data_IF_659355661939
#
_entry.id   IF_659355661939
#
_cell.length_a   1.000
_cell.length_b   1.000
_cell.length_c   1.000
_cell.angle_alpha   90.00
_cell.angle_beta   90.00
_cell.angle_gamma   90.00
#
_symmetry.space_group_name_H-M   'P 1'
#
loop_
_entity.id
_entity.type
_entity.pdbx_description
1 polymer ?
#
# COMPACT_ATOMS: atom_id res chain seq x y z
N UNK A 1 7.12 -13.44 -20.61
CA UNK A 1 6.99 -15.27 -20.54
C UNK A 1 7.48 -15.48 -19.30
N UNK A 2 7.10 -16.29 -18.63
CA UNK A 2 7.51 -16.54 -17.43
C UNK A 2 7.69 -18.20 -17.54
N UNK A 3 8.18 -18.81 -16.20
CA UNK A 3 8.35 -20.39 -16.01
C UNK A 3 7.72 -20.41 -14.61
N UNK A 4 6.87 -21.77 -14.73
CA UNK A 4 6.62 -22.45 -13.37
C UNK A 4 7.56 -22.97 -12.99
N UNK A 5 7.09 -22.79 -12.02
CA UNK A 5 8.23 -23.59 -10.74
C UNK A 5 7.21 -25.19 -10.17
N UNK A 6 8.68 -26.38 -11.06
CA UNK A 6 8.47 -27.99 -11.38
C UNK A 6 7.75 -28.20 -9.86
N UNK A 7 8.38 -27.94 -8.60
CA UNK A 7 7.16 -28.26 -7.47
C UNK A 7 5.65 -27.56 -7.19
N UNK A 8 5.69 -26.10 -7.16
CA UNK A 8 4.34 -25.91 -6.44
C UNK A 8 3.32 -25.46 -7.17
N UNK A 9 4.09 -25.42 -8.89
CA UNK A 9 3.11 -24.85 -10.14
C UNK A 9 3.47 -23.31 -10.63
N UNK A 10 3.75 -22.77 -9.12
CA UNK A 10 3.54 -20.93 -9.41
C UNK A 10 4.47 -20.50 -10.52
N UNK A 11 4.05 -19.48 -11.41
CA UNK A 11 4.50 -18.52 -12.66
C UNK A 11 5.67 -17.52 -12.11
N UNK A 12 6.77 -17.76 -12.61
CA UNK A 12 7.86 -16.76 -11.65
C UNK A 12 8.19 -16.08 -13.34
N UNK A 13 8.34 -14.57 -12.96
CA UNK A 13 9.17 -13.63 -14.27
C UNK A 13 9.61 -14.21 -15.51
N UNK A 14 11.03 -14.36 -14.73
CA UNK A 14 12.08 -15.00 -15.33
C UNK A 14 12.61 -16.34 -14.71
N UNK A 15 13.83 -16.56 -15.27
CA UNK A 15 14.26 -18.04 -14.95
C UNK A 15 15.02 -17.33 -13.77
N UNK A 16 15.56 -16.51 -13.78
CA UNK A 16 16.36 -15.77 -12.51
C UNK A 16 15.48 -15.80 -10.81
N UNK A 17 14.24 -15.40 -11.26
CA UNK A 17 13.51 -15.53 -10.40
C UNK A 17 13.26 -16.74 -10.15
N UNK A 18 12.52 -17.59 -11.00
CA UNK A 18 12.43 -19.06 -11.10
C UNK A 18 13.61 -19.78 -9.36
N UNK A 19 14.74 -19.54 -10.27
CA UNK A 19 15.92 -20.07 -9.44
C UNK A 19 16.15 -19.70 -8.11
N UNK A 20 15.90 -18.48 -7.78
CA UNK A 20 15.80 -17.65 -6.71
C UNK A 20 14.24 -18.12 -5.32
N UNK A 21 13.23 -18.48 -6.49
CA UNK A 21 12.23 -18.96 -5.95
C UNK A 21 12.86 -20.27 -5.28
N UNK A 22 12.90 -21.32 -5.59
CA UNK A 22 13.47 -22.59 -5.52
C UNK A 22 14.50 -22.40 -4.82
N UNK A 23 15.76 -22.00 -4.57
CA UNK A 23 16.81 -21.81 -3.49
C UNK A 23 16.49 -21.52 -2.40
N UNK A 24 15.57 -19.98 -2.33
CA UNK A 24 15.01 -19.65 -0.91
C UNK A 24 14.38 -20.34 0.12
N UNK A 25 13.24 -21.19 -1.10
CA UNK A 25 12.19 -22.28 -0.58
C UNK A 25 12.50 -23.00 0.07
N UNK A 26 13.62 -23.99 -0.78
CA UNK A 26 14.21 -24.79 -0.20
C UNK A 26 15.14 -24.80 0.93
N UNK A 27 15.76 -23.63 1.35
CA UNK A 27 17.12 -23.27 2.66
C UNK A 27 16.16 -22.73 3.89
N UNK A 28 14.82 -21.98 3.43
CA UNK A 28 13.99 -21.47 4.39
C UNK A 28 12.90 -22.40 4.97
N UNK A 29 12.54 -23.68 3.88
CA UNK A 29 11.67 -24.55 4.48
C UNK A 29 12.06 -25.61 4.64
N UNK A 30 12.84 -26.15 3.86
CA UNK A 30 13.34 -27.66 4.04
C UNK A 30 12.28 -28.63 3.10
N UNK A 31 11.45 -27.82 2.26
CA UNK A 31 10.57 -28.70 1.44
C UNK A 31 10.60 -29.86 0.29
N UNK A 32 9.93 -30.47 -0.22
CA UNK A 32 9.87 -30.96 -2.00
C UNK A 32 10.96 -29.83 -2.14
N UNK A 33 11.02 -28.36 -2.75
CA UNK A 33 11.76 -27.74 -2.89
C UNK A 33 13.34 -28.34 -2.83
N UNK A 34 13.70 -28.65 -1.63
CA UNK A 34 14.94 -28.97 -1.37
C UNK A 34 15.42 -30.83 -1.76
N UNK A 35 14.39 -31.23 -1.82
CA UNK A 35 14.28 -32.32 -2.27
C UNK A 35 14.65 -32.61 -3.97
N UNK A 36 13.54 -31.51 -4.54
CA UNK A 36 14.04 -31.65 -5.99
C UNK A 36 15.13 -30.97 -6.66
N UNK A 37 15.48 -30.22 -5.69
CA UNK A 37 17.11 -29.64 -6.21
C UNK A 37 18.36 -30.50 -5.99
N UNK A 38 18.36 -31.45 -4.77
CA UNK A 38 19.07 -31.95 -4.15
C UNK A 38 19.08 -32.97 -5.70
N UNK A 39 17.86 -33.87 -6.08
CA UNK A 39 17.93 -34.43 -7.58
C UNK A 39 18.12 -34.18 -8.73
N UNK A 40 18.11 -33.24 -8.90
CA UNK A 40 18.55 -32.71 -9.78
C UNK A 40 19.86 -31.19 -10.53
N UNK A 41 20.12 -30.68 -8.97
CA UNK A 41 21.39 -29.80 -9.65
C UNK A 41 22.34 -29.85 -8.34
N UNK A 42 23.26 -30.98 -8.38
CA UNK A 42 24.49 -31.01 -7.47
C UNK A 42 25.33 -29.54 -6.99
N UNK A 43 25.10 -29.30 -5.74
CA UNK A 43 26.09 -28.10 -5.18
C UNK A 43 25.20 -27.22 -5.33
N UNK A 44 23.60 -26.66 -5.54
CA UNK A 44 22.98 -25.86 -5.87
C UNK A 44 23.23 -25.21 -4.65
N UNK A 45 23.29 -25.11 -3.55
CA UNK A 45 23.31 -24.25 -2.48
C UNK A 45 24.27 -23.47 -2.85
N UNK A 46 25.87 -23.63 -3.19
CA UNK A 46 27.15 -22.85 -3.48
C UNK A 46 27.02 -22.54 -4.49
N UNK A 47 25.70 -21.98 -5.65
CA UNK A 47 25.29 -21.98 -7.11
C UNK A 47 25.30 -20.28 -6.68
N UNK A 48 25.25 -19.25 -7.82
CA UNK A 48 24.81 -18.31 -8.02
C UNK A 48 23.40 -18.57 -8.35
N UNK A 49 22.44 -17.49 -8.29
CA UNK A 49 20.88 -17.69 -8.75
C UNK A 49 21.00 -17.75 -10.31
N UNK A 50 21.56 -16.77 -11.24
CA UNK A 50 21.75 -16.94 -12.28
C UNK A 50 22.62 -18.17 -13.14
N UNK A 51 23.35 -19.09 -12.50
CA UNK A 51 23.94 -20.35 -12.80
C UNK A 51 23.03 -21.25 -12.70
N UNK A 52 22.07 -20.98 -11.56
CA UNK A 52 20.84 -22.24 -11.18
C UNK A 52 19.94 -21.92 -12.33
N UNK A 53 19.38 -20.79 -12.78
CA UNK A 53 18.79 -20.27 -13.48
C UNK A 53 18.95 -20.97 -14.91
N UNK A 54 20.14 -21.15 -15.37
CA UNK A 54 20.50 -22.09 -16.76
C UNK A 54 19.94 -23.28 -16.64
N UNK A 55 20.62 -23.99 -15.57
CA UNK A 55 19.91 -25.89 -15.00
C UNK A 55 18.19 -25.34 -15.23
N UNK A 56 17.40 -25.32 -14.23
CA UNK A 56 16.56 -25.22 -13.79
C UNK A 56 15.50 -24.64 -15.08
N UNK A 57 15.69 -23.60 -16.05
CA UNK A 57 14.67 -23.54 -16.76
C UNK A 57 14.92 -24.49 -17.90
N UNK A 58 16.11 -25.58 -18.16
CA UNK A 58 15.81 -26.59 -18.93
C UNK A 58 14.33 -27.71 -17.91
N UNK A 59 13.83 -27.64 -17.20
CA UNK A 59 13.18 -28.13 -16.40
C UNK A 59 11.60 -27.97 -16.01
N UNK A 60 12.07 -26.74 -16.09
CA UNK A 60 10.66 -25.42 -16.13
C UNK A 60 9.56 -25.12 -17.04
N UNK A 61 8.71 -25.59 -17.39
CA UNK A 61 7.73 -25.45 -18.10
C UNK A 61 7.45 -23.74 -18.88
N UNK A 62 7.72 -23.75 -19.80
CA UNK A 62 6.73 -21.49 -20.12
C UNK A 62 5.58 -21.60 -19.34
N UNK A 63 5.32 -20.66 -18.51
CA UNK A 63 4.37 -20.12 -17.99
C UNK A 63 3.67 -18.69 -18.63
N UNK A 64 2.49 -18.18 -18.20
CA UNK A 64 2.02 -17.37 -18.94
C UNK A 64 1.99 -16.55 -17.04
N UNK A 65 2.65 -15.22 -17.11
CA UNK A 65 3.01 -14.72 -15.60
C UNK A 65 1.99 -13.40 -15.89
N UNK A 66 1.21 -13.15 -14.78
CA UNK A 66 -0.19 -12.53 -14.72
C UNK A 66 0.90 -10.64 -14.09
N UNK A 67 1.09 -9.76 -15.18
CA UNK A 67 1.66 -8.47 -15.17
C UNK A 67 0.54 -7.36 -14.24
N UNK A 68 0.33 -7.73 -13.08
CA UNK A 68 -1.30 -6.91 -12.49
C UNK A 68 -0.80 -5.93 -11.80
N UNK A 69 0.30 -5.45 -11.59
CA UNK A 69 1.23 -4.21 -11.05
C UNK A 69 1.68 -3.18 -11.65
N UNK A 70 1.82 -3.05 -13.22
CA UNK A 70 2.78 -2.27 -13.91
C UNK A 70 1.26 -0.95 -14.21
N UNK A 71 0.30 -1.16 -13.54
CA UNK A 71 -0.55 -0.09 -14.10
C UNK A 71 -0.79 1.10 -12.99
N UNK A 72 -0.58 0.56 -12.00
CA UNK A 72 -0.87 1.32 -10.76
C UNK A 72 0.81 2.16 -10.64
N UNK A 73 2.26 1.97 -11.33
CA UNK A 73 3.16 2.79 -10.67
C UNK A 73 3.43 3.87 -11.78
N UNK A 74 2.85 4.00 -13.08
CA UNK A 74 2.84 4.92 -13.94
C UNK A 74 1.58 6.29 -14.01
N UNK A 75 0.79 6.04 -12.95
CA UNK A 75 -0.27 7.07 -12.94
C UNK A 75 -0.08 8.30 -11.83
N UNK A 76 1.43 8.76 -11.38
CA UNK A 76 1.92 9.88 -10.95
C UNK A 76 2.61 10.63 -11.56
N UNK A 77 2.39 10.84 -12.99
CA UNK A 77 2.59 11.85 -13.80
C UNK A 77 1.74 12.62 -14.99
N UNK A 78 0.69 13.22 -14.52
CA UNK A 78 0.42 14.71 -15.04
C UNK A 78 -0.68 14.79 -14.59
N UNK A 79 -1.50 16.33 -13.91
CA UNK A 79 -2.15 17.37 -13.89
C UNK A 79 -3.02 16.91 -13.20
N UNK A 80 -3.58 17.74 -12.26
CA UNK A 80 -4.27 18.37 -11.32
C UNK A 80 -5.18 19.46 -12.17
N UNK A 81 -6.29 19.13 -12.93
CA UNK A 81 -7.24 19.66 -13.87
C UNK A 81 -8.15 18.65 -13.08
N UNK A 82 -9.07 19.95 -11.91
CA UNK A 82 -10.62 19.08 -11.50
C UNK A 82 -11.35 19.85 -12.44
N UNK A 83 -12.11 19.55 -13.45
CA UNK A 83 -13.28 20.08 -14.06
C UNK A 83 -13.74 18.90 -15.26
N UNK A 84 -14.89 18.03 -14.41
CA UNK A 84 -15.91 17.59 -15.10
C UNK A 84 -16.90 17.20 -14.06
N UNK A 85 -18.29 17.75 -14.00
CA UNK A 85 -19.55 17.76 -13.02
C UNK A 85 -19.75 16.46 -13.30
N UNK A 86 -19.59 14.73 -12.97
CA UNK A 86 -20.27 13.63 -13.06
C UNK A 86 -19.58 12.59 -13.18
N UNK A 87 -18.92 12.02 -12.13
CA UNK A 87 -18.41 10.45 -11.85
C UNK A 87 -18.83 10.04 -10.03
N UNK A 88 -19.78 9.75 -9.90
CA UNK A 88 -19.87 9.30 -8.60
C UNK A 88 -19.38 7.91 -8.50
N UNK A 89 -17.99 7.05 -8.37
CA UNK A 89 -17.12 6.74 -7.70
C UNK A 89 -16.71 7.19 -6.49
N UNK A 90 -16.98 6.38 -5.77
CA UNK A 90 -15.99 6.53 -3.90
C UNK A 90 -16.75 7.04 -3.12
N UNK A 91 -17.67 8.15 -2.78
CA UNK A 91 -18.79 8.49 -1.89
C UNK A 91 -20.19 7.98 -1.16
N UNK A 92 -20.18 7.42 -1.91
CA UNK A 92 -21.56 6.87 -1.41
C UNK A 92 -21.94 5.58 -0.64
N UNK A 93 -20.96 4.97 -0.16
CA UNK A 93 -20.78 3.44 0.56
C UNK A 93 -20.60 3.66 2.44
N UNK A 94 -20.75 5.11 2.67
CA UNK A 94 -20.89 5.45 4.47
C UNK A 94 -21.64 6.34 4.61
N UNK A 95 -22.77 6.69 4.10
CA UNK A 95 -23.85 7.70 4.23
C UNK A 95 -25.67 7.37 4.28
N UNK A 96 -25.98 6.12 3.92
CA UNK A 96 -26.86 5.66 3.73
C UNK A 96 -27.17 4.77 4.63
N UNK A 97 -26.89 4.37 5.74
CA UNK A 97 -26.77 3.72 6.99
C UNK A 97 -27.80 3.80 8.10
N UNK A 98 -28.31 4.68 7.91
CA UNK A 98 -28.75 5.24 9.27
C UNK A 98 -30.21 5.07 9.45
N UNK A 99 -31.55 5.77 8.32
CA UNK A 99 -32.45 6.02 7.47
C UNK A 99 -33.41 4.80 7.57
N UNK A 100 -33.25 3.58 7.77
CA UNK A 100 -33.59 1.93 7.63
C UNK A 100 -34.11 1.22 8.90
N UNK A 101 -34.24 1.60 9.89
CA UNK A 101 -34.58 0.79 11.10
C UNK A 101 -36.69 0.61 10.91
N UNK A 102 -36.46 0.14 10.32
CA UNK A 102 -37.78 -0.27 10.09
C UNK A 102 -38.34 -2.03 9.25
N UNK A 103 -38.70 -3.06 10.28
CA UNK A 103 -39.15 -4.10 10.05
C UNK A 103 -38.00 -5.64 9.74
N UNK A 104 -39.01 -6.93 10.61
CA UNK A 104 -37.77 -7.53 11.16
C UNK A 104 -37.87 -8.98 10.13
N UNK A 105 -37.10 -9.56 10.36
CA UNK A 105 -36.52 -11.24 9.95
C UNK A 105 -35.64 -11.40 9.34
N UNK A 106 -34.55 -11.80 9.82
CA UNK A 106 -33.95 -12.08 8.79
C UNK A 106 -32.79 -12.81 10.26
N UNK A 107 -33.00 -14.04 11.14
CA UNK A 107 -32.51 -14.64 11.98
C UNK A 107 -30.92 -15.17 11.44
N UNK A 108 -29.94 -14.01 11.94
CA UNK A 108 -28.86 -13.99 12.88
C UNK A 108 -27.37 -15.59 12.68
N UNK A 109 -26.96 -15.45 11.85
CA UNK A 109 -25.28 -16.36 11.58
C UNK A 109 -24.43 -15.37 11.48
N UNK A 110 -23.97 -14.35 12.31
CA UNK A 110 -22.89 -13.87 12.48
C UNK A 110 -21.89 -14.08 13.30
N UNK A 111 -20.71 -15.20 12.65
CA UNK A 111 -19.61 -15.12 13.74
C UNK A 111 -18.80 -14.24 13.37
N UNK A 112 -18.50 -13.10 14.80
CA UNK A 112 -16.94 -13.25 14.88
C UNK A 112 -16.55 -11.43 14.81
N UNK A 113 -17.28 -11.06 14.47
CA UNK A 113 -17.12 -9.29 14.64
C UNK A 113 -17.17 -9.33 16.16
N UNK A 114 -16.11 -9.17 16.98
CA UNK A 114 -15.86 -8.55 18.21
C UNK A 114 -16.45 -6.55 18.04
N UNK A 115 -17.44 -6.58 18.68
CA UNK A 115 -18.08 -5.20 18.70
C UNK A 115 -17.54 -4.33 19.26
N UNK A 116 -16.45 -3.34 18.62
CA UNK A 116 -16.31 -2.18 19.32
C UNK A 116 -17.08 -1.17 19.85
N UNK A 117 -18.10 -1.78 20.21
CA UNK A 117 -19.02 -0.74 20.99
C UNK A 117 -18.76 -0.72 22.45
N UNK A 118 -17.87 -1.29 22.79
CA UNK A 118 -17.59 -1.36 24.47
C UNK A 118 -16.79 0.16 24.65
N UNK A 119 -17.26 0.73 25.52
CA UNK A 119 -16.63 2.03 26.20
C UNK A 119 -15.49 1.50 26.63
N UNK A 120 -14.29 2.38 25.75
CA UNK A 120 -13.16 2.14 26.03
C UNK A 120 -13.07 2.02 27.41
N UNK A 121 -11.74 1.14 27.91
CA UNK A 121 -11.39 0.97 28.76
C UNK A 121 -10.31 2.24 29.69
N UNK A 122 -10.12 3.41 30.23
CA UNK A 122 -9.87 4.14 30.87
C UNK A 122 -7.89 4.03 29.92
N UNK A 123 -7.29 3.06 30.64
CA UNK A 123 -5.72 2.60 29.98
C UNK A 123 -6.18 2.33 28.53
N UNK A 124 -7.04 2.14 27.73
CA UNK A 124 -7.35 2.40 26.78
C UNK A 124 -7.11 3.59 26.00
N UNK A 125 -8.12 4.52 26.66
CA UNK A 125 -8.15 5.96 26.26
C UNK A 125 -6.80 6.28 26.52
N UNK A 126 -5.90 6.71 27.32
CA UNK A 126 -4.89 7.22 27.56
C UNK A 126 -3.58 6.87 26.75
N UNK A 127 -3.47 5.39 26.21
CA UNK A 127 -2.70 4.92 25.44
C UNK A 127 -2.96 5.54 23.75
N UNK A 128 -4.17 5.80 23.88
CA UNK A 128 -4.75 6.21 22.24
C UNK A 128 -4.70 7.76 22.29
N UNK A 129 -4.57 8.49 23.70
CA UNK A 129 -4.13 10.21 23.87
C UNK A 129 -2.65 10.21 23.50
N UNK A 130 -1.91 9.33 24.49
CA UNK A 130 -0.19 8.87 24.03
C UNK A 130 0.29 9.01 22.19
N UNK A 131 -0.41 8.42 21.95
CA UNK A 131 -0.17 7.94 20.77
C UNK A 131 -0.29 9.02 19.60
N UNK A 132 -1.72 9.78 19.63
CA UNK A 132 -2.05 10.97 19.09
C UNK A 132 -0.86 12.48 19.37
N UNK A 133 -0.01 12.26 20.50
CA UNK A 133 0.39 13.30 21.29
C UNK A 133 1.69 13.42 20.53
N UNK A 134 2.13 12.05 20.24
CA UNK A 134 3.85 11.37 19.65
C UNK A 134 3.23 11.99 17.80
N UNK A 135 1.73 11.91 17.35
CA UNK A 135 2.50 11.77 16.37
C UNK A 135 1.92 13.24 15.99
N UNK A 136 1.15 14.27 16.57
CA UNK A 136 1.42 15.59 16.57
C UNK A 136 2.63 16.34 16.50
N UNK A 137 3.66 15.74 17.78
CA UNK A 137 4.98 16.32 17.98
C UNK A 137 6.26 16.08 16.86
N UNK A 138 5.73 14.66 16.42
CA UNK A 138 6.69 14.80 14.64
C UNK A 138 5.74 15.31 13.57
N UNK A 139 4.49 15.96 13.55
CA UNK A 139 4.52 16.75 12.49
C UNK A 139 4.89 17.96 12.61
N UNK A 140 4.68 18.05 13.75
CA UNK A 140 5.42 19.78 14.43
C UNK A 140 6.90 19.76 14.20
N UNK A 141 7.35 18.69 14.75
CA UNK A 141 8.82 18.73 14.40
C UNK A 141 9.61 19.06 13.27
N UNK A 142 8.54 17.99 12.15
CA UNK A 142 8.54 18.19 10.70
C UNK A 142 8.31 19.50 10.07
N UNK A 143 7.56 20.24 10.43
CA UNK A 143 7.01 21.87 9.95
C UNK A 143 7.96 22.68 10.49
N UNK A 144 8.54 22.71 11.80
CA UNK A 144 9.80 23.46 12.11
C UNK A 144 11.41 23.19 11.64
N UNK A 145 11.18 22.12 10.87
CA UNK A 145 12.25 21.87 9.78
C UNK A 145 12.17 22.67 8.18
N UNK A 146 11.27 23.14 7.66
CA UNK A 146 11.18 24.31 6.64
C UNK A 146 11.94 25.43 7.08
N UNK A 147 13.09 26.10 6.38
CA UNK A 147 13.85 27.38 6.75
C UNK A 147 12.33 28.30 6.21
N UNK A 148 12.08 29.17 7.11
CA UNK A 148 11.35 30.19 7.26
C UNK A 148 11.44 31.12 5.68
N UNK A 149 10.65 31.12 4.79
CA UNK A 149 10.62 31.88 3.69
C UNK A 149 9.40 32.71 3.82
N UNK A 150 10.44 33.89 4.81
CA UNK A 150 9.83 35.51 5.11
C UNK A 150 9.15 36.16 3.61
N UNK A 151 7.72 35.19 3.74
CA UNK A 151 7.04 36.03 2.15
C UNK A 151 6.43 37.81 2.80
N UNK A 152 6.99 38.94 2.40
CA UNK A 152 6.52 40.09 2.62
C UNK A 152 5.64 40.31 2.53
N UNK A 153 4.98 41.02 3.59
CA UNK A 153 3.90 41.28 3.32
C UNK A 153 3.90 43.11 3.34
N UNK A 154 3.65 43.20 2.15
CA UNK A 154 3.44 44.88 1.03
C UNK A 154 1.79 45.18 1.81
N UNK A 155 1.64 45.80 3.02
CA UNK A 155 0.79 46.57 3.72
C UNK A 155 0.88 47.56 2.52
N UNK A 156 -0.22 47.35 1.53
CA UNK A 156 -0.93 48.05 0.46
C UNK A 156 -2.09 48.86 1.30
N UNK A 157 -1.61 49.93 2.44
CA UNK A 157 -2.72 50.42 3.00
C UNK A 157 -3.52 51.73 1.95
N UNK A 158 -4.14 51.38 0.94
CA UNK A 158 -5.16 52.50 -0.17
C UNK A 158 -6.19 52.36 0.50
N UNK A 159 -6.10 53.66 1.87
CA UNK A 159 -7.55 53.95 2.11
C UNK A 159 -7.37 55.65 1.70
N UNK A 160 -8.14 56.12 0.99
CA UNK A 160 -8.83 57.55 0.43
C UNK A 160 -9.14 58.14 1.47
N UNK A 161 -8.98 59.29 1.64
CA UNK A 161 -9.96 60.60 2.52
C UNK A 161 -9.21 61.41 1.46
N UNK A 162 -10.15 62.03 0.79
CA UNK A 162 -10.00 63.55 -0.28
C UNK A 162 -11.22 64.33 0.74
N UNK A 163 -10.51 64.79 1.24
CA UNK A 163 -11.52 66.34 1.71
C UNK A 163 -10.95 67.61 1.30
N UNK A 164 -11.50 68.00 1.21
CA UNK A 164 -11.09 69.69 0.61
C UNK A 164 -11.76 70.22 1.94
N UNK A 165 -10.53 71.05 2.04
CA UNK A 165 -10.66 72.75 2.80
C UNK A 165 -9.69 73.75 2.74
N UNK A 166 -10.14 74.34 1.84
CA UNK A 166 -10.07 75.64 1.75
C UNK A 166 -9.44 76.86 2.91
N UNK A 167 -7.95 77.35 2.68
CA UNK A 167 -7.56 78.74 3.67
C UNK A 167 -6.33 79.42 2.75
#
# INVERSE_FOLDING_TARGET
MGYACPVCEVPQRDETHLANHLAFTAMLHGDEHETWLDEHVDGWNDRKPSELAEVVSEFAAEAEFDEVFEDTVHDHGDGHDHDDPASQRGGALFDDAYANQQAPGVSGRSSGGAGFGGELDADAEAILLEAQELTRQMIDDAAGNLPETETDAETDTETGDRKDNNE
#
